data_IF_146166955598
#
_entry.id   IF_146166955598
#
_cell.length_a   1.000
_cell.length_b   1.000
_cell.length_c   1.000
_cell.angle_alpha   90.00
_cell.angle_beta   90.00
_cell.angle_gamma   90.00
#
_symmetry.space_group_name_H-M   'P 1'
#
loop_
_entity.id
_entity.type
_entity.pdbx_description
1 polymer ?
#
# COMPACT_ATOMS: atom_id res chain seq x y z
N UNK A 1 -3.88 20.59 -21.53
CA UNK A 1 -4.48 19.46 -22.02
C UNK A 1 -5.90 19.69 -21.81
N UNK A 2 -6.31 19.09 -22.98
CA UNK A 2 -8.39 18.94 -22.98
C UNK A 2 -9.02 18.55 -22.23
N UNK A 3 -9.81 18.51 -21.10
CA UNK A 3 -10.13 17.79 -20.04
C UNK A 3 -11.31 17.54 -21.31
N UNK A 4 -11.58 16.24 -21.15
CA UNK A 4 -12.50 15.04 -22.28
C UNK A 4 -14.06 14.82 -20.35
N UNK A 5 -15.22 15.95 -21.13
CA UNK A 5 -16.04 15.50 -20.31
C UNK A 5 -17.07 14.85 -20.79
N UNK A 6 -17.62 13.28 -20.23
CA UNK A 6 -18.80 12.57 -20.87
C UNK A 6 -19.59 12.72 -19.79
N UNK A 7 -20.77 12.85 -20.04
CA UNK A 7 -22.05 12.09 -19.41
C UNK A 7 -22.47 10.77 -19.24
N UNK A 8 -21.95 10.37 -17.81
CA UNK A 8 -23.08 9.14 -17.74
C UNK A 8 -24.36 9.18 -17.63
N UNK A 9 -25.36 7.81 -18.27
CA UNK A 9 -26.57 8.05 -18.50
C UNK A 9 -27.11 6.93 -18.09
N UNK A 10 -26.55 5.69 -17.92
CA UNK A 10 -26.94 4.48 -17.58
C UNK A 10 -27.80 4.33 -16.20
N UNK A 11 -28.88 4.01 -15.85
CA UNK A 11 -29.00 3.90 -14.58
C UNK A 11 -28.65 3.05 -13.62
N UNK A 12 -27.73 2.30 -14.02
CA UNK A 12 -26.85 1.83 -13.03
C UNK A 12 -26.05 2.98 -12.48
N UNK A 13 -25.45 2.95 -11.22
CA UNK A 13 -24.16 3.90 -10.61
C UNK A 13 -22.90 3.71 -11.70
N UNK A 14 -22.34 4.71 -11.83
CA UNK A 14 -21.31 4.79 -12.23
C UNK A 14 -19.74 3.92 -11.78
N UNK A 15 -20.16 3.90 -10.64
CA UNK A 15 -18.50 2.82 -9.78
C UNK A 15 -19.03 1.88 -9.77
N UNK A 16 -20.53 1.17 -9.45
CA UNK A 16 -21.09 -0.07 -9.99
C UNK A 16 -20.68 -0.55 -10.92
N UNK A 17 -21.25 -0.18 -12.42
CA UNK A 17 -21.02 -0.03 -13.51
C UNK A 17 -19.24 -0.73 -14.14
N UNK A 18 -18.22 0.13 -13.14
CA UNK A 18 -16.90 -0.35 -13.16
C UNK A 18 -16.18 -0.81 -12.67
N UNK A 19 -17.13 -1.96 -11.50
CA UNK A 19 -16.42 -2.76 -10.13
C UNK A 19 -15.92 -2.03 -9.65
N UNK A 20 -15.94 -0.80 -9.59
CA UNK A 20 -15.44 -0.23 -8.00
C UNK A 20 -15.57 -0.59 -6.88
N UNK A 21 -17.18 -0.50 -6.39
CA UNK A 21 -17.70 -0.64 -5.48
C UNK A 21 -17.39 -1.34 -4.39
N UNK A 22 -16.69 -3.03 -4.11
CA UNK A 22 -16.24 -3.85 -3.43
C UNK A 22 -14.81 -2.97 -3.11
N UNK A 23 -13.89 -2.21 -4.01
CA UNK A 23 -12.48 -1.90 -4.03
C UNK A 23 -13.21 -0.23 -3.14
N UNK A 24 -13.81 0.22 -2.61
CA UNK A 24 -14.24 1.45 -1.94
C UNK A 24 -14.36 0.89 -0.46
N UNK A 25 -14.90 -0.87 -0.28
CA UNK A 25 -15.31 -1.03 0.58
C UNK A 25 -14.09 -1.39 2.12
N UNK A 26 -13.17 -2.09 0.91
CA UNK A 26 -11.89 -2.36 1.29
C UNK A 26 -10.57 -1.20 1.23
N UNK A 27 -11.07 0.09 0.83
CA UNK A 27 -10.42 0.95 1.58
C UNK A 27 -10.47 1.98 2.80
N UNK A 28 -12.07 1.44 3.31
CA UNK A 28 -12.14 1.51 4.81
C UNK A 28 -11.31 0.44 5.87
N UNK A 29 -11.08 -0.70 5.13
CA UNK A 29 -10.19 -1.53 5.95
C UNK A 29 -8.98 -0.82 6.95
N UNK A 30 -9.16 -1.28 8.46
CA UNK A 30 -7.82 -1.10 8.98
C UNK A 30 -7.07 -2.12 8.36
N UNK A 31 -6.96 -3.11 7.39
CA UNK A 31 -5.92 -4.23 7.63
C UNK A 31 -6.07 -4.61 5.66
N UNK A 32 -5.22 -4.61 5.89
CA UNK A 32 -4.69 -4.79 4.22
C UNK A 32 -3.95 -5.97 3.81
N UNK A 33 -4.36 -6.98 2.54
CA UNK A 33 -3.63 -8.32 2.79
C UNK A 33 -2.70 -8.12 1.80
N UNK A 34 -1.34 -8.12 1.83
CA UNK A 34 -0.48 -8.54 0.40
C UNK A 34 -0.84 -9.32 -0.78
N UNK A 35 -0.17 -9.36 -1.77
CA UNK A 35 -0.12 -10.65 -2.45
C UNK A 35 0.76 -11.99 -2.25
N UNK A 36 1.99 -11.56 -1.28
CA UNK A 36 2.79 -12.73 -1.03
C UNK A 36 2.02 -13.24 0.11
N UNK A 37 0.53 -12.83 0.79
CA UNK A 37 0.23 -13.38 1.63
C UNK A 37 0.61 -12.14 3.28
N UNK A 38 1.41 -11.65 3.35
CA UNK A 38 1.75 -10.54 4.12
C UNK A 38 0.63 -9.77 4.40
N UNK A 39 0.61 -8.82 4.87
CA UNK A 39 -0.42 -7.69 5.25
C UNK A 39 0.02 -6.51 6.15
N UNK A 40 -0.98 -5.61 5.65
CA UNK A 40 -0.09 -3.84 6.24
C UNK A 40 -1.70 -3.70 7.48
N UNK A 41 -0.75 -3.09 8.74
CA UNK A 41 -2.34 -2.66 9.22
C UNK A 41 -1.87 -1.03 9.65
N UNK A 42 -3.04 -0.40 9.32
CA UNK A 42 -3.26 1.67 9.62
C UNK A 42 -3.76 1.72 10.60
N UNK A 43 -2.78 2.54 11.53
CA UNK A 43 -3.33 2.95 12.80
C UNK A 43 -2.91 4.80 12.78
N UNK A 44 -4.15 5.03 12.81
CA UNK A 44 -4.06 6.79 12.57
C UNK A 44 -4.23 7.35 14.62
N UNK A 45 -3.31 7.87 14.84
CA UNK A 45 -2.92 8.75 16.15
C UNK A 45 -2.79 10.32 15.76
N UNK A 46 -2.95 11.21 16.93
CA UNK A 46 -3.43 12.22 16.84
C UNK A 46 -2.41 13.04 16.01
N UNK A 47 -1.52 12.30 16.01
CA UNK A 47 0.21 13.31 15.00
C UNK A 47 0.30 12.87 14.23
N UNK A 48 -0.05 11.28 13.79
CA UNK A 48 1.10 10.67 12.99
C UNK A 48 0.08 9.60 12.49
N UNK A 49 -0.06 9.06 11.43
CA UNK A 49 -0.12 7.85 10.62
C UNK A 49 0.93 6.45 10.55
N UNK A 50 0.50 5.43 11.32
CA UNK A 50 1.40 4.30 11.43
C UNK A 50 0.84 3.33 10.28
N UNK A 51 1.70 2.85 9.92
CA UNK A 51 1.76 1.64 8.79
C UNK A 51 2.64 0.26 9.65
N UNK A 52 1.87 -0.58 9.90
CA UNK A 52 2.99 -1.96 10.46
C UNK A 52 2.93 -2.74 9.48
N UNK A 53 3.91 -3.74 9.01
CA UNK A 53 3.59 -4.52 8.08
C UNK A 53 4.61 -5.78 8.72
N UNK A 54 3.55 -6.97 8.17
CA UNK A 54 3.46 -8.32 8.66
C UNK A 54 3.84 -8.89 7.54
N UNK A 55 4.43 -10.21 7.98
CA UNK A 55 4.54 -11.38 6.54
C UNK A 55 4.00 -12.22 7.18
N UNK A 56 3.45 -13.10 6.11
CA UNK A 56 2.22 -14.32 6.73
C UNK A 56 3.70 -15.28 7.42
N UNK A 57 2.95 -16.29 8.28
CA UNK A 57 3.67 -17.42 9.18
C UNK A 57 4.25 -17.93 8.29
N UNK A 58 6.02 -17.69 8.02
CA UNK A 58 6.35 -19.12 6.79
C UNK A 58 7.77 -19.18 7.86
N UNK A 59 7.35 -21.18 7.68
CA UNK A 59 8.72 -21.95 8.73
C UNK A 59 9.51 -22.18 8.10
N UNK A 60 9.61 -21.81 6.58
CA UNK A 60 11.22 -22.37 5.98
C UNK A 60 12.66 -21.73 6.55
N UNK A 61 13.16 -22.06 5.93
CA UNK A 61 14.95 -22.54 5.98
C UNK A 61 15.06 -20.34 5.99
N UNK A 62 16.29 -20.31 6.65
CA UNK A 62 16.62 -18.64 6.95
C UNK A 62 16.63 -17.67 5.63
N UNK A 63 17.74 -18.29 4.90
CA UNK A 63 17.67 -17.33 3.87
C UNK A 63 16.33 -17.13 2.78
N UNK A 64 15.29 -17.84 2.90
CA UNK A 64 14.19 -17.50 2.01
C UNK A 64 13.46 -16.64 3.10
N UNK A 65 13.59 -16.48 4.28
CA UNK A 65 12.97 -15.33 5.08
C UNK A 65 13.56 -14.35 4.93
N UNK A 66 14.55 -14.08 4.55
CA UNK A 66 15.12 -12.64 4.16
C UNK A 66 14.93 -11.81 3.36
N UNK A 67 14.53 -13.03 1.51
CA UNK A 67 14.20 -12.74 0.21
C UNK A 67 12.61 -12.56 0.95
N UNK A 68 11.80 -12.70 1.28
CA UNK A 68 10.36 -12.94 1.52
C UNK A 68 10.09 -11.54 2.32
N UNK A 69 11.25 -11.34 2.77
CA UNK A 69 10.76 -10.05 4.02
C UNK A 69 11.13 -8.99 2.70
N UNK A 70 11.85 -8.85 2.05
CA UNK A 70 12.09 -7.94 1.14
C UNK A 70 10.85 -7.48 0.16
N UNK A 71 10.59 -8.98 -0.53
CA UNK A 71 9.14 -8.92 -1.24
C UNK A 71 8.12 -8.13 -0.55
N UNK A 72 7.95 -9.01 0.51
CA UNK A 72 6.48 -8.51 1.56
C UNK A 72 6.68 -6.50 1.58
N UNK A 73 7.99 -6.35 2.10
CA UNK A 73 8.10 -4.63 1.98
C UNK A 73 7.77 -3.88 0.44
N UNK A 74 8.67 -4.52 -0.22
CA UNK A 74 8.06 -3.72 -1.65
C UNK A 74 6.99 -3.83 -2.02
N UNK A 75 5.93 -5.10 -1.71
CA UNK A 75 4.53 -4.88 -1.71
C UNK A 75 3.98 -3.77 -0.74
N UNK A 76 4.36 -3.81 0.26
CA UNK A 76 3.78 -3.02 1.04
C UNK A 76 3.43 -1.57 0.82
N UNK A 77 5.24 -1.04 0.42
CA UNK A 77 5.63 -0.01 0.28
C UNK A 77 4.71 0.50 -1.47
N UNK A 78 4.48 -0.28 -2.52
CA UNK A 78 3.66 0.04 -3.26
C UNK A 78 2.13 0.63 -2.54
N UNK A 79 1.56 -0.22 -1.65
CA UNK A 79 0.61 -0.35 -1.23
C UNK A 79 -0.04 0.50 -0.54
N UNK A 80 1.06 1.27 0.58
CA UNK A 80 0.64 2.15 1.22
C UNK A 80 0.90 3.36 0.50
N UNK A 81 1.79 3.56 -0.59
CA UNK A 81 1.50 4.99 -1.44
C UNK A 81 0.60 4.82 -2.19
N UNK A 82 -0.45 4.15 -2.05
CA UNK A 82 -1.76 3.89 -2.65
C UNK A 82 -2.62 4.12 -2.07
N UNK A 83 -2.64 4.24 -1.03
CA UNK A 83 -3.85 3.85 0.03
C UNK A 83 -3.64 5.30 0.62
N UNK A 84 -2.47 5.93 0.65
CA UNK A 84 -2.03 7.46 1.21
C UNK A 84 -3.07 8.28 0.07
N UNK A 85 -2.77 7.84 -0.93
CA UNK A 85 -3.43 8.85 -2.44
C UNK A 85 -5.06 8.63 -2.36
N UNK A 86 -5.27 7.58 -2.00
CA UNK A 86 -7.09 6.82 -2.21
C UNK A 86 -7.62 6.96 -0.89
N UNK A 87 -6.89 7.45 0.28
CA UNK A 87 -7.44 7.65 1.50
C UNK A 87 -7.62 9.07 2.10
N UNK A 88 -6.73 10.02 1.13
CA UNK A 88 -6.26 11.35 1.39
C UNK A 88 -5.11 11.47 2.45
N UNK A 89 -4.23 10.44 2.93
CA UNK A 89 -4.00 10.60 4.10
C UNK A 89 -2.94 11.65 4.18
N UNK A 90 -2.41 12.38 4.72
CA UNK A 90 -1.05 13.47 5.09
C UNK A 90 -0.67 13.34 6.06
N UNK A 91 0.54 14.31 6.41
CA UNK A 91 1.31 14.70 8.08
C UNK A 91 2.00 13.89 8.23
N UNK A 92 2.56 13.40 9.34
CA UNK A 92 3.81 12.65 9.43
C UNK A 92 3.48 11.16 9.79
N UNK A 93 3.79 10.49 8.68
CA UNK A 93 3.68 8.88 8.37
C UNK A 93 5.08 8.11 8.64
N UNK A 94 4.66 6.97 9.28
CA UNK A 94 5.77 6.19 10.22
C UNK A 94 5.68 4.74 9.69
N UNK A 95 6.49 3.77 9.09
CA UNK A 95 6.33 2.59 8.23
C UNK A 95 7.57 2.27 8.81
N UNK A 96 6.31 0.73 9.84
CA UNK A 96 7.71 -0.02 10.28
C UNK A 96 7.43 -1.34 9.58
N UNK A 97 8.42 -1.52 8.64
CA UNK A 97 9.23 -2.48 7.92
C UNK A 97 9.51 -4.16 8.73
N UNK A 98 9.06 -4.80 7.79
CA UNK A 98 9.95 -6.29 8.40
C UNK A 98 11.47 -6.13 8.23
N UNK A 99 12.41 -6.09 9.09
CA UNK A 99 13.37 -6.37 9.63
C UNK A 99 14.28 -6.97 8.06
N UNK A 100 15.23 -6.16 7.62
CA UNK A 100 16.01 -6.61 6.61
C UNK A 100 17.76 -6.63 7.29
N UNK A 101 18.37 -7.25 6.97
CA UNK A 101 19.84 -7.06 7.49
C UNK A 101 20.70 -6.80 6.22
N UNK A 102 20.33 -7.15 4.84
CA UNK A 102 20.83 -6.81 3.38
C UNK A 102 20.84 -5.56 3.51
N UNK A 103 21.58 -4.38 2.81
CA UNK A 103 21.66 -3.34 2.74
C UNK A 103 21.49 -3.05 1.44
N UNK A 104 21.49 -4.10 0.76
CA UNK A 104 21.26 -3.55 -0.41
C UNK A 104 19.79 -3.71 -0.96
N UNK A 105 19.18 -4.21 -0.51
CA UNK A 105 17.51 -4.38 0.01
C UNK A 105 17.25 -3.45 0.87
N UNK A 106 17.56 -2.62 1.72
CA UNK A 106 17.34 -1.70 2.43
C UNK A 106 17.41 -0.45 1.26
N UNK A 107 18.22 0.12 0.56
CA UNK A 107 18.12 1.20 -0.24
C UNK A 107 17.44 0.97 -1.53
N UNK A 108 17.21 -0.71 -2.15
CA UNK A 108 16.14 -0.92 -2.99
C UNK A 108 14.78 -0.25 -2.80
N UNK A 109 14.53 -1.32 -1.32
CA UNK A 109 13.47 -0.31 -1.00
C UNK A 109 13.03 0.71 -0.44
N UNK A 110 14.18 1.90 -0.46
CA UNK A 110 13.66 3.30 -0.28
C UNK A 110 13.65 3.95 -1.52
N UNK A 111 14.72 3.18 -2.44
CA UNK A 111 14.45 4.07 -3.32
C UNK A 111 13.42 3.85 -4.80
N UNK A 112 12.39 2.52 -4.61
CA UNK A 112 11.42 2.49 -4.44
C UNK A 112 10.00 2.96 -3.74
N UNK A 113 10.19 3.50 -2.64
CA UNK A 113 9.22 3.86 -2.11
C UNK A 113 9.16 5.55 -2.14
N UNK A 114 10.55 5.82 -3.06
CA UNK A 114 10.55 7.33 -3.32
C UNK A 114 9.87 7.72 -4.97
N UNK A 115 10.23 6.16 -5.44
CA UNK A 115 9.49 6.06 -6.52
C UNK A 115 8.01 6.11 -7.16
N UNK A 116 7.34 5.73 -5.92
CA UNK A 116 5.90 5.16 -5.68
C UNK A 116 5.24 6.76 -4.78
N UNK A 117 5.80 6.76 -3.80
CA UNK A 117 5.60 8.57 -3.38
C UNK A 117 5.57 10.08 -4.67
N UNK A 118 6.24 9.82 -5.39
CA UNK A 118 6.23 10.83 -6.27
C UNK A 118 4.94 10.44 -7.90
N UNK A 119 4.43 9.40 -7.58
CA UNK A 119 3.03 9.20 -8.32
C UNK A 119 2.08 10.01 -7.33
N UNK A 120 2.20 10.29 -6.49
CA UNK A 120 1.23 11.49 -6.01
C UNK A 120 1.04 12.58 -6.49
N UNK A 121 0.39 13.22 -7.06
CA UNK A 121 -0.24 15.06 -7.72
C UNK A 121 -0.43 15.35 -6.59
N UNK A 122 -0.21 15.63 -5.49
CA UNK A 122 -0.45 16.97 -4.46
C UNK A 122 -0.48 18.16 -5.43
#
# INVERSE_FOLDING_TARGET
QQIKVTRHRDSTPIFKANHIEPQLEDLISRDINLPSGGSIRIDHTEALTVFDVNSAHYTGKSNKLEDLAFTVNKEAAKEICRQLRLRDIGGIIVIDFIDMKDKEHQQELLKLLGAQAKLDKM
#
